data_IF_148080869609
#
_entry.id   IF_148080869609
#
_cell.length_a   1.000
_cell.length_b   1.000
_cell.length_c   1.000
_cell.angle_alpha   90.00
_cell.angle_beta   90.00
_cell.angle_gamma   90.00
#
_symmetry.space_group_name_H-M   'P 1'
#
loop_
_entity.id
_entity.type
_entity.pdbx_description
1 polymer ?
#
# COMPACT_ATOMS: atom_id res chain seq x y z
N UNK A 1 13.93 -27.44 19.63
CA UNK A 1 13.41 -26.86 18.80
C UNK A 1 12.28 -26.25 19.20
N UNK A 2 12.41 -24.91 18.76
CA UNK A 2 11.79 -23.33 19.31
C UNK A 2 10.35 -23.65 18.62
N UNK A 3 9.02 -24.26 18.66
CA UNK A 3 8.04 -23.47 17.89
C UNK A 3 7.72 -21.87 18.17
N UNK A 4 8.53 -21.35 17.20
CA UNK A 4 8.27 -19.71 16.97
C UNK A 4 5.92 -19.92 17.46
N UNK A 5 5.99 -19.12 18.15
CA UNK A 5 4.13 -18.78 18.43
C UNK A 5 3.78 -17.77 17.33
N UNK A 6 3.55 -18.42 16.06
CA UNK A 6 3.07 -17.63 15.06
C UNK A 6 2.01 -16.57 15.77
N UNK A 7 2.03 -15.56 15.89
CA UNK A 7 1.55 -14.42 16.56
C UNK A 7 0.21 -14.42 15.47
N UNK A 8 -0.79 -14.77 16.21
CA UNK A 8 -2.02 -15.00 15.67
C UNK A 8 -2.34 -13.73 14.48
N UNK A 9 -2.89 -13.37 13.35
CA UNK A 9 -3.54 -12.57 12.80
C UNK A 9 -4.67 -11.62 13.05
N UNK A 10 -5.24 -12.29 14.98
CA UNK A 10 -5.95 -11.82 15.45
C UNK A 10 -5.34 -11.32 16.72
N UNK A 11 -4.46 -11.14 16.73
CA UNK A 11 -3.25 -10.18 17.92
C UNK A 11 -3.68 -8.69 17.96
N UNK A 12 -4.30 -8.19 18.56
CA UNK A 12 -4.69 -6.61 18.77
C UNK A 12 -3.54 -5.87 18.12
N UNK A 13 -2.15 -5.91 18.82
CA UNK A 13 -1.28 -5.50 18.21
C UNK A 13 -1.10 -5.28 16.50
N UNK A 14 -1.39 -6.48 15.62
CA UNK A 14 -1.53 -6.61 14.65
C UNK A 14 -2.39 -5.79 14.35
N UNK A 15 -3.32 -6.33 14.34
CA UNK A 15 -4.72 -5.65 13.85
C UNK A 15 -4.27 -3.81 13.67
N UNK A 16 -4.38 -3.15 15.15
CA UNK A 16 -3.64 -2.16 15.03
C UNK A 16 -2.82 -1.17 14.33
N UNK A 17 -1.45 -2.21 14.22
CA UNK A 17 -0.70 -1.95 12.90
C UNK A 17 -1.07 -1.63 11.67
N UNK A 18 -1.98 -2.91 11.17
CA UNK A 18 -2.81 -2.71 10.14
C UNK A 18 -3.86 -1.44 9.60
N UNK A 19 -4.39 -1.26 11.14
CA UNK A 19 -5.26 -0.09 10.96
C UNK A 19 -4.55 1.56 10.83
N UNK A 20 -3.15 1.09 11.14
CA UNK A 20 -2.36 2.31 11.36
C UNK A 20 -1.55 2.45 9.55
N UNK A 21 -1.29 1.41 8.96
CA UNK A 21 -0.99 1.12 7.56
C UNK A 21 -1.79 1.67 6.77
N UNK A 22 -3.11 1.51 6.67
CA UNK A 22 -4.86 1.68 6.56
C UNK A 22 -5.13 3.22 6.24
N UNK A 23 -4.58 3.50 7.31
CA UNK A 23 -4.61 5.19 7.71
C UNK A 23 -3.66 6.07 7.13
N UNK A 24 -2.10 5.79 7.19
CA UNK A 24 -1.53 6.52 6.91
C UNK A 24 -1.62 6.68 4.99
N UNK A 25 -2.23 5.28 4.68
CA UNK A 25 -2.30 5.01 3.36
C UNK A 25 -2.79 5.96 2.35
N UNK A 26 -4.20 6.07 2.73
CA UNK A 26 -5.16 6.96 2.62
C UNK A 26 -4.91 8.40 2.86
N UNK A 27 -4.17 8.86 3.58
CA UNK A 27 -3.93 10.10 4.48
C UNK A 27 -2.50 10.71 3.06
N UNK A 28 -1.68 9.95 2.57
CA UNK A 28 -0.50 10.25 1.87
C UNK A 28 -1.54 10.11 0.38
N UNK A 29 -2.02 9.37 -0.02
CA UNK A 29 -3.26 9.33 -1.34
C UNK A 29 -4.28 10.78 -1.13
N UNK A 30 -4.74 11.30 -0.22
CA UNK A 30 -5.71 12.14 0.25
C UNK A 30 -4.72 13.42 -0.14
N UNK A 31 -3.67 13.44 0.40
CA UNK A 31 -2.47 15.11 0.13
C UNK A 31 -1.93 14.76 -1.21
N UNK A 32 -1.88 13.84 -1.50
CA UNK A 32 -1.75 14.39 -3.27
C UNK A 32 -2.84 14.79 -3.72
N UNK A 33 -4.11 14.03 -3.58
CA UNK A 33 -5.55 14.23 -4.38
C UNK A 33 -5.74 15.55 -4.26
N UNK A 34 -5.75 16.19 -2.80
CA UNK A 34 -6.16 17.62 -2.31
C UNK A 34 -5.94 18.72 -2.09
N UNK A 35 -4.51 18.55 -2.22
CA UNK A 35 -3.52 19.35 -1.87
C UNK A 35 -3.65 20.95 -2.75
N UNK A 36 -4.28 20.29 -3.97
CA UNK A 36 -4.12 21.57 -5.00
C UNK A 36 -5.70 22.07 -4.56
N UNK A 37 -6.69 21.78 -3.94
CA UNK A 37 -7.73 22.42 -3.23
C UNK A 37 -8.14 23.18 -2.33
N UNK A 38 -6.61 22.52 -1.41
CA UNK A 38 -6.34 23.25 0.12
C UNK A 38 -5.29 24.61 -0.20
N UNK A 39 -4.43 24.84 -1.26
CA UNK A 39 -3.31 25.45 -2.02
C UNK A 39 -2.21 25.14 -1.10
N UNK A 40 -2.22 23.65 -0.50
CA UNK A 40 -0.82 23.43 -0.04
C UNK A 40 -0.08 22.95 -1.27
N UNK A 41 1.10 22.40 -0.74
CA UNK A 41 1.83 21.85 -1.06
C UNK A 41 1.93 20.34 -1.37
N UNK A 42 1.62 19.60 -2.54
CA UNK A 42 1.88 18.59 -2.53
C UNK A 42 3.43 17.89 -2.24
N UNK A 43 2.60 16.50 -1.48
CA UNK A 43 4.16 15.58 -1.09
C UNK A 43 5.04 15.60 -1.87
N UNK A 44 6.49 15.97 -1.70
CA UNK A 44 7.16 15.55 -2.80
C UNK A 44 7.77 14.47 -3.68
N UNK A 45 8.23 14.13 -4.84
CA UNK A 45 8.54 12.86 -5.24
C UNK A 45 9.54 11.68 -4.09
N UNK A 46 10.47 12.38 -3.52
CA UNK A 46 11.22 12.11 -2.31
C UNK A 46 10.37 11.43 -1.28
N UNK A 47 9.79 12.22 -0.62
CA UNK A 47 8.65 11.15 -0.01
C UNK A 47 7.53 10.60 0.06
N UNK A 48 7.13 10.46 -1.34
CA UNK A 48 6.16 9.30 -1.81
C UNK A 48 7.29 7.96 -1.79
N UNK A 49 8.19 8.53 -2.56
CA UNK A 49 9.19 6.99 -2.32
C UNK A 49 9.53 6.46 -1.27
N UNK A 50 9.77 7.34 -0.49
CA UNK A 50 10.18 7.10 1.25
C UNK A 50 8.93 6.18 2.08
N UNK A 51 8.09 6.69 1.70
CA UNK A 51 6.11 6.25 2.01
C UNK A 51 6.08 4.39 1.21
N UNK A 52 7.02 4.21 -0.16
CA UNK A 52 6.35 3.55 -0.44
C UNK A 52 7.15 1.87 0.08
N UNK A 53 8.46 2.70 0.41
CA UNK A 53 9.24 1.80 1.06
C UNK A 53 8.88 0.92 2.15
N UNK A 54 8.12 1.54 2.79
CA UNK A 54 7.73 1.51 4.13
C UNK A 54 6.39 0.65 4.20
N UNK A 55 5.06 0.79 3.27
CA UNK A 55 4.33 0.25 2.93
C UNK A 55 4.37 -1.17 1.94
N UNK A 56 5.65 -1.23 1.28
CA UNK A 56 5.98 -2.38 0.27
C UNK A 56 6.66 -3.40 2.17
N UNK A 57 7.18 -2.71 2.73
CA UNK A 57 7.34 -3.56 4.04
C UNK A 57 6.18 -4.26 5.14
N UNK A 58 5.16 -2.95 4.99
CA UNK A 58 4.05 -3.53 5.76
C UNK A 58 3.71 -4.63 5.29
N UNK A 59 2.78 -4.53 3.97
CA UNK A 59 2.40 -5.43 2.97
C UNK A 59 3.36 -7.23 3.27
N UNK A 60 4.58 -7.42 3.20
CA UNK A 60 5.70 -8.52 3.36
C UNK A 60 5.46 -9.22 4.88
N UNK A 61 4.80 -7.99 5.79
CA UNK A 61 5.03 -8.56 7.23
C UNK A 61 3.73 -9.42 7.40
N UNK A 62 2.72 -8.06 6.70
CA UNK A 62 1.23 -9.14 6.70
C UNK A 62 0.75 -10.17 6.07
N UNK A 63 1.64 -10.57 5.12
CA UNK A 63 1.66 -12.06 4.16
C UNK A 63 2.75 -12.84 5.37
N UNK A 64 3.80 -12.27 5.94
CA UNK A 64 4.71 -13.19 6.92
C UNK A 64 3.41 -13.69 7.84
N UNK A 65 2.82 -12.75 8.49
CA UNK A 65 1.90 -13.31 9.70
C UNK A 65 0.67 -14.12 8.77
N UNK A 66 0.65 -14.24 7.50
CA UNK A 66 -0.51 -15.08 7.10
C UNK A 66 -0.05 -16.64 6.70
N UNK A 67 1.41 -16.53 7.05
CA UNK A 67 2.15 -17.80 6.77
C UNK A 67 2.67 -18.06 5.49
N UNK A 68 2.74 -17.20 4.81
CA UNK A 68 2.65 -17.12 3.42
C UNK A 68 4.15 -16.37 2.85
N UNK A 69 5.30 -16.91 3.46
CA UNK A 69 6.56 -16.25 4.00
C UNK A 69 7.47 -16.16 2.73
N UNK A 70 6.79 -17.29 1.69
CA UNK A 70 7.41 -17.41 0.17
C UNK A 70 6.68 -16.70 -1.43
N UNK A 71 5.29 -16.09 -0.65
CA UNK A 71 5.26 -15.44 -1.54
C UNK A 71 5.82 -14.20 -2.19
N UNK A 72 5.95 -13.97 -3.23
CA UNK A 72 6.25 -12.43 -3.96
C UNK A 72 5.42 -11.46 -3.85
N UNK A 73 5.29 -11.05 -2.40
CA UNK A 73 3.82 -9.96 -2.32
C UNK A 73 3.90 -8.85 -3.59
N UNK A 74 5.35 -8.15 -3.69
CA UNK A 74 5.38 -7.06 -4.39
C UNK A 74 5.22 -7.60 -5.85
N UNK A 75 5.44 -8.46 -6.24
CA UNK A 75 5.38 -9.02 -7.46
C UNK A 75 3.93 -9.13 -7.73
N UNK A 76 3.22 -10.00 -7.64
CA UNK A 76 1.50 -9.79 -7.05
C UNK A 76 0.99 -8.61 -7.01
N UNK A 77 1.55 -7.31 -6.25
CA UNK A 77 0.87 -5.89 -6.48
C UNK A 77 1.50 -5.22 -7.88
N UNK A 78 2.01 -5.56 -8.16
CA UNK A 78 2.83 -4.88 -9.21
C UNK A 78 1.98 -5.34 -10.78
N UNK A 79 1.20 -6.51 -10.74
CA UNK A 79 0.84 -7.25 -11.82
C UNK A 79 -0.71 -6.54 -11.19
N UNK A 80 -1.19 -6.39 -10.51
CA UNK A 80 -2.21 -6.07 -9.90
C UNK A 80 -2.43 -4.68 -10.65
N UNK A 81 -1.40 -4.17 -9.88
CA UNK A 81 -1.57 -2.11 -10.46
C UNK A 81 -1.34 -2.22 -11.75
N UNK A 82 -0.58 -3.07 -12.19
CA UNK A 82 -0.45 -3.01 -14.54
C UNK A 82 -1.88 -3.27 -14.93
N UNK A 83 -2.50 -4.42 -14.16
CA UNK A 83 -4.07 -4.51 -14.62
C UNK A 83 -5.09 -2.87 -14.24
N UNK A 84 -5.06 -2.60 -13.24
CA UNK A 84 -5.89 -1.29 -13.12
C UNK A 84 -5.71 -0.41 -13.75
N UNK A 85 -3.95 -0.06 -14.28
CA UNK A 85 -3.71 0.90 -15.28
C UNK A 85 -3.95 0.80 -16.39
N UNK A 86 -4.22 -0.81 -16.75
CA UNK A 86 -4.39 -1.22 -17.90
C UNK A 86 -5.73 -1.17 -17.97
N UNK A 87 -6.62 -1.36 -17.39
CA UNK A 87 -8.27 -0.50 -17.58
C UNK A 87 -8.61 0.93 -17.56
N UNK A 88 -7.42 1.96 -17.49
CA UNK A 88 -7.61 3.36 -17.51
C UNK A 88 -7.78 3.76 -16.62
N UNK A 89 -7.09 3.33 -15.34
CA UNK A 89 -7.19 4.37 -13.86
C UNK A 89 -5.97 4.96 -14.09
N UNK A 90 -6.27 6.17 -13.51
CA UNK A 90 -4.89 6.59 -13.15
C UNK A 90 -3.99 6.29 -11.64
N UNK A 91 -2.81 6.60 -11.58
CA UNK A 91 -2.16 6.21 -10.65
C UNK A 91 -2.68 6.37 -9.23
N UNK A 92 -3.27 7.42 -8.70
CA UNK A 92 -3.57 7.88 -7.69
C UNK A 92 -5.14 6.80 -7.55
N UNK A 93 -5.99 7.01 -8.60
CA UNK A 93 -7.20 6.28 -8.75
C UNK A 93 -6.68 4.55 -8.27
N UNK A 94 -5.80 3.93 -9.05
CA UNK A 94 -5.46 2.63 -8.77
C UNK A 94 -5.06 2.55 -7.50
N UNK A 95 -4.44 3.64 -6.67
CA UNK A 95 -4.37 3.59 -5.55
C UNK A 95 -4.81 3.85 -3.69
N UNK A 96 -6.12 4.91 -4.49
CA UNK A 96 -7.22 4.74 -3.95
C UNK A 96 -7.85 3.02 -3.91
N UNK A 97 -8.03 2.66 -4.63
CA UNK A 97 -8.84 1.07 -4.74
C UNK A 97 -7.87 -0.04 -4.58
N UNK A 98 -6.58 0.16 -4.23
CA UNK A 98 -5.87 -1.01 -3.70
C UNK A 98 -5.69 -0.89 -2.15
N UNK A 99 -6.06 0.59 -1.64
CA UNK A 99 -5.59 0.76 0.26
C UNK A 99 -7.55 0.38 0.26
N UNK A 100 -8.92 0.79 -0.35
CA UNK A 100 -9.78 0.36 -0.42
C UNK A 100 -10.16 -0.98 -0.24
N UNK A 101 -9.56 -1.88 -0.80
CA UNK A 101 -10.02 -3.17 -1.22
C UNK A 101 -9.33 -4.18 0.37
N UNK A 102 -8.12 -3.13 0.33
CA UNK A 102 -7.06 -3.99 1.97
C UNK A 102 -8.01 -3.51 3.00
N UNK A 103 -8.76 -2.25 2.72
CA UNK A 103 -9.33 -1.75 3.82
C UNK A 103 -10.57 -2.80 4.42
N UNK A 104 -11.07 -2.76 3.04
CA UNK A 104 -12.50 -4.17 2.71
C UNK A 104 -11.96 -5.70 3.52
N UNK A 105 -10.85 -6.21 2.91
CA UNK A 105 -10.36 -7.19 3.26
C UNK A 105 -10.14 -7.35 5.50
N UNK A 106 -9.59 -6.21 5.12
CA UNK A 106 -8.83 -6.60 6.55
C UNK A 106 -7.92 -7.27 7.07
N UNK A 107 -7.10 -7.23 8.34
CA UNK A 107 -6.30 -7.65 8.21
C UNK A 107 -6.32 -9.60 8.35
N UNK A 108 -7.48 -9.84 8.47
CA UNK A 108 -8.14 -11.55 7.78
C UNK A 108 -7.77 -11.93 6.77
N UNK A 109 -8.50 -10.61 5.79
CA UNK A 109 -7.97 -10.73 4.14
C UNK A 109 -6.30 -11.84 4.17
N UNK A 110 -5.18 -11.57 5.10
CA UNK A 110 -3.96 -11.88 5.01
C UNK A 110 -3.14 -11.94 3.52
N UNK A 111 -2.85 -12.67 2.87
CA UNK A 111 -1.40 -12.91 1.66
C UNK A 111 -2.97 -11.12 0.61
N UNK A 112 -4.28 -11.61 0.72
CA UNK A 112 -4.92 -10.31 -0.30
C UNK A 112 -4.89 -9.09 -0.01
N UNK A 113 -4.99 -8.83 1.69
CA UNK A 113 -5.26 -7.64 2.04
C UNK A 113 -3.40 -6.61 1.32
N UNK A 114 -2.38 -7.74 1.67
CA UNK A 114 -0.54 -7.64 1.54
C UNK A 114 -0.75 -7.46 0.33
N UNK A 115 -1.05 -8.15 -0.92
CA UNK A 115 -1.01 -7.56 -2.04
C UNK A 115 -1.76 -6.62 -2.68
N UNK A 116 -2.90 -5.96 -1.68
CA UNK A 116 -3.26 -5.26 -2.26
C UNK A 116 -2.70 -3.84 -1.61
N UNK A 117 -2.39 -3.72 -0.73
CA UNK A 117 -1.21 -3.36 -0.04
C UNK A 117 -0.20 -2.69 -0.92
N UNK A 118 0.38 -3.62 -1.53
CA UNK A 118 1.44 -3.71 -2.47
C UNK A 118 1.54 -3.03 -3.76
N UNK A 119 0.16 -3.12 -4.00
CA UNK A 119 -0.49 -2.61 -5.53
C UNK A 119 -0.88 -0.98 -5.55
N UNK A 120 -0.98 -0.67 -3.69
CA UNK A 120 -1.60 0.59 -3.48
C UNK A 120 0.66 1.30 -3.51
N UNK A 121 1.28 0.68 -3.25
CA UNK A 121 2.85 0.53 -3.23
C UNK A 121 3.24 0.98 -4.60
N UNK A 122 2.76 0.17 -5.45
CA UNK A 122 3.01 0.53 -6.80
C UNK A 122 2.35 1.68 -7.75
N UNK A 123 1.35 2.31 -7.04
CA UNK A 123 0.55 3.32 -7.61
C UNK A 123 1.24 4.69 -7.12
N UNK A 124 1.73 4.52 -5.34
CA UNK A 124 2.17 5.33 -4.86
C UNK A 124 3.41 5.87 -5.68
N UNK A 125 4.40 5.07 -6.28
CA UNK A 125 5.68 5.16 -6.88
C UNK A 125 5.07 5.70 -8.48
N UNK A 126 4.37 5.03 -8.96
CA UNK A 126 3.73 6.09 -10.33
C UNK A 126 3.02 7.31 -9.64
N UNK A 127 2.43 7.67 -9.01
CA UNK A 127 2.35 8.96 -8.81
C UNK A 127 3.26 10.29 -8.38
N UNK A 128 4.50 9.47 -7.78
CA UNK A 128 5.87 10.17 -7.52
C UNK A 128 6.59 10.69 -9.38
N UNK A 129 6.47 9.26 -9.68
CA UNK A 129 6.82 9.47 -11.38
C UNK A 129 5.93 10.44 -12.42
N UNK A 130 5.01 10.56 -12.18
CA UNK A 130 4.50 11.54 -12.87
C UNK A 130 4.08 12.78 -12.54
N UNK A 131 4.99 12.93 -11.14
CA UNK A 131 5.27 14.29 -10.71
C UNK A 131 6.74 14.94 -10.97
N UNK A 132 7.58 14.05 -10.87
CA UNK A 132 8.77 14.50 -11.04
C UNK A 132 9.07 14.32 -12.65
N UNK A 133 8.17 13.70 -13.44
CA UNK A 133 8.27 14.36 -14.69
C UNK A 133 7.73 15.86 -15.69
N UNK A 134 6.44 16.02 -14.24
CA UNK A 134 5.99 17.55 -14.74
C UNK A 134 6.81 18.57 -14.01
N UNK A 135 7.70 18.16 -13.34
CA UNK A 135 8.82 19.16 -12.25
C UNK A 135 10.61 19.67 -13.26
N UNK A 136 10.45 18.25 -14.55
CA UNK A 136 11.63 18.98 -15.00
C UNK A 136 11.14 18.87 -16.81
#
# INVERSE_FOLDING_TARGET
MTAFEQASLSHPANLQAFETCITAALQILAAVKYAPMFSEARPSPDLLLEYVVEMERQAREIALLDGNAGVDIQALGQDWYARLRGSGLSALAAGFEGVHAAAYLGLAGGTTSAMMLAATACAVRGVAEEHGRLLN
#
